data_IF_526784568819
#
_entry.id   IF_526784568819
#
_cell.length_a   1.000
_cell.length_b   1.000
_cell.length_c   1.000
_cell.angle_alpha   90.00
_cell.angle_beta   90.00
_cell.angle_gamma   90.00
#
_symmetry.space_group_name_H-M   'P 1'
#
loop_
_entity.id
_entity.type
_entity.pdbx_description
1 polymer ?
#
# COMPACT_ATOMS: atom_id res chain seq x y z
N UNK A 1 6.61 4.85 4.73
CA UNK A 1 6.39 4.35 3.82
C UNK A 1 6.34 4.67 1.89
N UNK A 2 6.29 4.13 0.82
CA UNK A 2 6.02 4.60 -0.17
C UNK A 2 7.13 4.39 -1.18
N UNK A 3 7.70 4.96 -2.45
CA UNK A 3 8.28 4.71 -3.29
C UNK A 3 9.90 5.86 -4.02
N UNK A 4 8.96 7.10 -3.50
CA UNK A 4 9.75 8.18 -3.52
C UNK A 4 11.33 9.01 -2.79
N UNK A 5 10.67 7.87 -1.49
CA UNK A 5 11.85 8.82 -0.67
C UNK A 5 13.29 8.48 -0.67
N UNK A 6 13.61 6.98 -1.51
CA UNK A 6 15.08 6.69 -1.60
C UNK A 6 15.50 7.42 -2.62
N UNK A 7 14.66 8.22 -4.14
CA UNK A 7 15.17 8.70 -5.18
C UNK A 7 15.37 10.39 -4.49
N UNK A 8 14.33 11.02 -3.60
CA UNK A 8 14.28 11.80 -2.60
C UNK A 8 15.86 12.08 -1.93
N UNK A 9 16.15 11.33 -0.91
CA UNK A 9 17.21 11.52 -0.08
C UNK A 9 18.48 11.26 -0.94
N UNK A 10 18.78 10.46 -1.90
CA UNK A 10 19.71 10.11 -2.64
C UNK A 10 19.95 11.45 -3.75
N UNK A 11 19.29 12.13 -4.11
CA UNK A 11 19.21 13.34 -4.36
C UNK A 11 20.36 15.00 -3.60
N UNK A 12 19.62 14.37 -2.38
CA UNK A 12 20.44 15.43 -1.48
C UNK A 12 21.65 14.72 -0.96
N UNK A 13 21.71 13.44 -0.64
CA UNK A 13 22.90 12.58 0.28
C UNK A 13 23.98 11.84 -0.66
N UNK A 14 23.66 12.08 -1.90
CA UNK A 14 23.83 10.70 -3.13
C UNK A 14 23.89 9.33 -2.63
N UNK A 15 23.18 8.55 -4.12
CA UNK A 15 23.30 7.53 -4.85
C UNK A 15 23.77 6.36 -3.02
N UNK A 16 25.29 6.83 -2.81
CA UNK A 16 26.45 5.83 -2.61
C UNK A 16 25.84 5.62 -1.10
N UNK A 17 25.22 6.51 -0.54
CA UNK A 17 24.44 6.75 0.97
C UNK A 17 23.28 6.53 1.33
N UNK A 18 22.52 6.05 0.58
CA UNK A 18 21.05 5.57 0.79
C UNK A 18 20.91 4.31 0.43
N UNK A 19 20.39 3.28 1.32
CA UNK A 19 20.03 1.68 1.52
C UNK A 19 18.74 2.17 1.23
N UNK A 20 17.64 1.48 0.49
CA UNK A 20 16.54 1.01 0.04
C UNK A 20 16.10 -0.56 1.12
N UNK A 21 15.04 0.31 1.65
CA UNK A 21 14.56 -0.92 2.49
C UNK A 21 12.88 -0.68 3.05
N UNK A 22 12.66 -1.96 3.08
CA UNK A 22 11.44 -2.17 3.75
C UNK A 22 10.77 -2.97 5.04
N UNK A 23 9.81 -1.98 5.75
CA UNK A 23 9.50 -2.52 7.57
C UNK A 23 8.39 -3.61 6.82
N UNK A 24 8.23 -5.14 7.21
CA UNK A 24 7.00 -5.99 6.87
C UNK A 24 6.20 -6.03 7.89
N UNK A 25 6.93 -6.02 8.94
CA UNK A 25 6.31 -6.18 10.42
C UNK A 25 5.65 -5.25 10.34
N UNK A 26 4.09 -5.36 11.22
CA UNK A 26 2.75 -4.77 11.47
C UNK A 26 3.46 -4.08 12.72
N UNK A 27 3.25 -3.13 13.22
CA UNK A 27 3.19 -2.36 14.61
C UNK A 27 2.50 -1.41 14.53
N UNK A 28 2.01 -1.15 16.32
CA UNK A 28 1.39 -0.21 16.32
C UNK A 28 1.50 0.52 17.93
N UNK A 29 1.30 1.85 17.95
CA UNK A 29 1.65 2.67 18.76
C UNK A 29 0.66 3.01 19.92
N UNK A 30 -0.10 2.51 20.53
CA UNK A 30 -1.26 2.82 21.53
C UNK A 30 -1.18 3.58 22.34
N UNK A 31 0.22 4.06 22.88
CA UNK A 31 0.45 5.15 23.56
C UNK A 31 1.80 5.83 23.80
N UNK A 32 1.88 6.82 24.74
CA UNK A 32 3.19 6.92 25.00
C UNK A 32 4.56 5.86 25.23
N UNK A 33 5.23 5.90 24.55
CA UNK A 33 6.33 4.46 25.11
C UNK A 33 5.84 3.51 24.63
N UNK A 34 4.50 2.71 24.65
CA UNK A 34 4.47 1.55 23.91
C UNK A 34 3.99 1.36 22.99
N UNK A 35 4.84 0.34 22.21
CA UNK A 35 4.89 -0.76 20.85
C UNK A 35 4.41 -1.64 21.06
N UNK A 36 3.32 -2.08 20.11
CA UNK A 36 2.93 -3.24 20.17
C UNK A 36 3.20 -3.94 18.84
N UNK A 37 4.30 -5.22 18.51
CA UNK A 37 4.25 -6.05 17.35
C UNK A 37 3.13 -6.90 17.20
N UNK A 38 1.97 -6.08 16.21
CA UNK A 38 1.27 -6.78 16.02
C UNK A 38 0.68 -8.28 15.04
N UNK A 39 2.12 -8.22 14.15
CA UNK A 39 2.15 -9.52 13.32
C UNK A 39 4.25 -9.11 13.19
N UNK A 40 4.87 -10.54 13.70
CA UNK A 40 6.08 -10.45 13.17
C UNK A 40 5.45 -10.79 11.60
N UNK A 41 6.58 -10.11 11.01
CA UNK A 41 6.71 -10.63 8.85
C UNK A 41 8.18 -10.35 9.05
N UNK A 42 9.00 -9.21 9.55
CA UNK A 42 10.41 -9.21 8.75
C UNK A 42 10.79 -7.53 8.50
N UNK A 43 11.94 -7.42 8.04
CA UNK A 43 12.66 -6.24 7.33
C UNK A 43 13.56 -6.47 5.83
N UNK A 44 13.11 -5.96 4.66
CA UNK A 44 13.76 -6.26 3.42
C UNK A 44 14.56 -5.23 3.65
N UNK A 45 15.70 -5.34 2.99
CA UNK A 45 17.03 -4.12 2.72
C UNK A 45 17.57 -4.90 1.14
N UNK A 46 17.58 -3.50 0.68
CA UNK A 46 18.10 -3.87 -0.85
C UNK A 46 19.87 -3.94 -0.67
N UNK A 47 20.47 -5.30 -1.38
CA UNK A 47 21.77 -5.07 -1.70
C UNK A 47 22.22 -4.04 -2.61
N UNK A 48 23.64 -4.29 -3.09
CA UNK A 48 24.65 -3.22 -3.68
C UNK A 48 24.82 -2.45 -3.33
N UNK A 49 24.75 -1.91 -1.65
CA UNK A 49 25.36 -0.95 -0.80
C UNK A 49 25.88 -1.60 0.37
N UNK A 50 27.64 -0.88 0.77
CA UNK A 50 28.48 -2.28 1.44
C UNK A 50 27.87 -2.26 3.11
N UNK A 51 27.02 -1.69 3.56
CA UNK A 51 26.47 -1.57 4.69
C UNK A 51 25.09 -2.89 4.23
N UNK A 52 24.73 -3.27 2.99
CA UNK A 52 23.66 -4.34 3.05
C UNK A 52 23.79 -5.96 3.89
N UNK A 53 24.63 -6.24 3.89
CA UNK A 53 25.17 -7.69 4.74
C UNK A 53 25.12 -7.30 5.70
N UNK A 54 26.38 -6.56 6.06
CA UNK A 54 26.39 -6.12 7.94
C UNK A 54 24.74 -5.95 8.34
N UNK A 55 24.01 -4.85 7.79
CA UNK A 55 22.88 -4.40 8.41
C UNK A 55 21.56 -6.03 8.38
N UNK A 56 21.89 -6.33 7.30
CA UNK A 56 20.83 -8.13 7.04
C UNK A 56 21.92 -8.76 8.34
N UNK A 57 22.19 -8.80 8.48
CA UNK A 57 22.52 -9.90 9.70
C UNK A 57 22.80 -9.25 10.66
N UNK A 58 22.51 -8.17 11.28
CA UNK A 58 22.16 -7.44 12.52
C UNK A 58 21.16 -7.66 12.78
N UNK A 59 19.97 -7.09 11.39
CA UNK A 59 18.58 -7.58 11.58
C UNK A 59 18.47 -8.98 12.01
N UNK A 60 18.62 -9.77 11.84
CA UNK A 60 18.66 -11.34 11.70
C UNK A 60 19.30 -11.41 13.20
N UNK A 61 20.10 -11.27 13.56
CA UNK A 61 20.71 -11.45 15.04
C UNK A 61 20.12 -10.96 16.10
N UNK A 62 19.41 -9.54 15.81
CA UNK A 62 18.00 -8.48 17.00
C UNK A 62 16.68 -9.36 16.63
N UNK A 63 16.70 -10.95 15.51
CA UNK A 63 14.86 -11.19 15.84
C UNK A 63 14.33 -10.94 15.14
N UNK A 64 14.73 -9.70 14.08
CA UNK A 64 13.88 -8.48 13.41
C UNK A 64 13.90 -9.51 12.07
N UNK A 65 13.86 -10.67 11.70
CA UNK A 65 13.91 -11.23 10.35
C UNK A 65 14.39 -10.71 8.99
N UNK A 66 15.66 -10.25 9.03
CA UNK A 66 16.48 -9.43 8.13
C UNK A 66 16.36 -9.96 6.73
N UNK A 67 16.19 -9.62 5.64
CA UNK A 67 15.96 -10.39 4.87
C UNK A 67 16.40 -9.39 3.03
N UNK A 68 17.41 -9.84 2.53
CA UNK A 68 18.28 -9.02 1.10
C UNK A 68 17.51 -9.44 0.02
N UNK A 69 17.42 -8.14 -0.71
CA UNK A 69 16.77 -8.12 -2.55
C UNK A 69 17.39 -7.65 -2.94
N UNK A 70 17.42 -8.62 -4.12
CA UNK A 70 18.53 -7.86 -5.31
C UNK A 70 17.41 -6.46 -5.99
N UNK A 71 16.90 -6.28 -6.31
CA UNK A 71 15.84 -5.46 -6.32
C UNK A 71 14.99 -4.44 -5.69
N UNK A 72 15.66 -3.24 -5.19
CA UNK A 72 15.11 -2.46 -4.89
C UNK A 72 13.78 -1.58 -4.71
N UNK A 73 13.63 -1.50 -5.81
CA UNK A 73 12.70 -1.40 -7.00
C UNK A 73 11.27 -2.38 -6.76
N UNK A 74 11.37 -3.70 -7.37
CA UNK A 74 10.56 -4.73 -6.93
C UNK A 74 10.16 -4.68 -5.71
N UNK A 75 11.28 -4.61 -4.79
CA UNK A 75 10.83 -4.56 -2.84
C UNK A 75 10.02 -3.65 -2.78
N UNK A 76 10.17 -2.66 -2.47
CA UNK A 76 9.45 -1.19 -2.74
C UNK A 76 8.06 -0.87 -3.85
N UNK A 77 7.99 -1.46 -4.54
CA UNK A 77 6.72 -1.66 -5.05
C UNK A 77 5.82 -2.30 -4.84
N UNK A 78 6.57 -3.72 -4.37
CA UNK A 78 5.73 -4.66 -3.35
C UNK A 78 5.24 -4.49 -2.10
N UNK A 79 5.91 -3.79 -1.96
CA UNK A 79 5.37 -3.34 -0.52
C UNK A 79 4.41 -2.12 -0.43
N UNK A 80 4.82 -1.06 -1.34
CA UNK A 80 3.34 -0.04 -2.12
C UNK A 80 2.12 -1.35 -2.04
N UNK A 81 2.00 -1.83 -3.02
CA UNK A 81 1.18 -2.65 -3.48
C UNK A 81 0.43 -3.12 -2.29
N UNK A 82 0.99 -3.96 -0.99
CA UNK A 82 -0.23 -4.24 -0.02
C UNK A 82 -0.33 -3.12 0.89
N UNK A 83 0.12 -2.02 0.58
CA UNK A 83 -0.28 -1.05 1.38
C UNK A 83 -2.09 0.13 0.54
N UNK A 84 -1.58 -0.28 -0.69
CA UNK A 84 -3.07 0.17 -1.33
C UNK A 84 -4.48 -0.71 -0.63
N UNK A 85 -4.05 -1.86 -0.38
CA UNK A 85 -5.41 -3.01 -0.10
C UNK A 85 -5.97 -2.72 0.87
N UNK A 86 -7.44 -1.77 0.40
CA UNK A 86 -8.60 -1.48 1.45
C UNK A 86 -7.94 -0.09 1.97
N UNK A 87 -7.21 0.71 1.63
CA UNK A 87 -6.18 2.02 2.81
C UNK A 87 -7.24 3.42 2.63
N UNK A 88 -7.21 3.78 0.68
CA UNK A 88 -8.17 5.00 0.46
C UNK A 88 -9.64 4.54 0.43
N UNK A 89 -10.12 3.69 -0.35
CA UNK A 89 -11.59 3.08 0.06
C UNK A 89 -12.00 3.08 1.02
N UNK A 90 -11.37 2.64 2.23
CA UNK A 90 -11.89 2.14 3.39
C UNK A 90 -12.19 3.51 4.18
N UNK A 91 -11.20 4.88 4.01
CA UNK A 91 -11.27 6.00 4.70
C UNK A 91 -12.43 7.14 3.98
N UNK A 92 -12.78 6.64 2.51
CA UNK A 92 -13.57 7.18 1.74
C UNK A 92 -14.91 7.03 1.60
N UNK A 93 -15.26 5.59 2.29
CA UNK A 93 -16.13 4.72 2.26
C UNK A 93 -16.75 4.36 3.56
N UNK A 94 -16.24 4.74 4.63
CA UNK A 94 -16.14 4.52 5.96
C UNK A 94 -16.64 2.75 6.33
N UNK A 95 -15.85 1.76 5.58
CA UNK A 95 -16.08 0.71 5.50
C UNK A 95 -14.47 0.38 5.84
N UNK A 96 -14.92 -0.75 7.15
CA UNK A 96 -13.62 -2.38 7.11
C UNK A 96 -13.78 -2.44 6.06
N UNK A 97 -11.74 -2.95 5.32
CA UNK A 97 -11.46 -3.70 4.51
C UNK A 97 -12.31 -4.97 4.25
N UNK A 98 -12.75 -5.86 5.00
CA UNK A 98 -13.85 -7.11 5.04
C UNK A 98 -14.83 -6.66 4.40
N UNK A 99 -15.92 -5.40 4.76
CA UNK A 99 -16.88 -5.28 3.96
C UNK A 99 -16.37 -4.56 2.58
N UNK A 100 -15.14 -3.87 1.99
CA UNK A 100 -15.38 -3.63 1.02
C UNK A 100 -14.98 -4.69 0.19
N UNK A 101 -14.49 -5.86 0.16
CA UNK A 101 -14.44 -7.12 -0.41
C UNK A 101 -15.60 -7.34 -0.36
N UNK A 102 -16.57 -7.76 0.83
CA UNK A 102 -17.82 -8.59 0.50
C UNK A 102 -18.55 -7.70 -0.46
N UNK A 103 -18.65 -6.79 -0.35
CA UNK A 103 -19.64 -5.74 -1.81
C UNK A 103 -18.65 -6.05 -3.24
N UNK A 104 -19.44 -6.59 -3.79
CA UNK A 104 -19.62 -6.36 -5.38
C UNK A 104 -18.65 -5.67 -6.36
N UNK A 105 -19.55 -4.39 -5.89
CA UNK A 105 -18.26 -2.63 -6.49
C UNK A 105 -17.43 -2.64 -6.27
N UNK A 106 -16.84 -2.20 -4.88
CA UNK A 106 -15.88 -1.73 -4.09
C UNK A 106 -15.06 -3.26 -4.08
N UNK A 107 -15.16 -4.42 -4.12
CA UNK A 107 -14.21 -5.47 -4.79
C UNK A 107 -13.90 -5.08 -5.94
N UNK A 108 -14.67 -4.85 -7.24
CA UNK A 108 -14.17 -4.24 -8.59
C UNK A 108 -13.12 -2.93 -8.04
N UNK A 109 -13.54 -2.52 -7.66
CA UNK A 109 -12.89 -0.99 -7.46
C UNK A 109 -11.21 -1.58 -6.58
N UNK A 110 -11.47 -2.17 -5.93
CA UNK A 110 -9.90 -2.56 -4.90
C UNK A 110 -9.17 -3.79 -6.31
N UNK A 111 -9.61 -4.51 -7.11
CA UNK A 111 -8.88 -4.90 -8.10
C UNK A 111 -8.36 -4.10 -8.63
N UNK A 112 -9.33 -2.70 -9.35
CA UNK A 112 -8.43 -2.01 -10.56
C UNK A 112 -7.43 -1.34 -9.75
N UNK A 113 -7.63 -0.89 -8.60
CA UNK A 113 -6.45 -0.11 -8.00
C UNK A 113 -5.12 -0.96 -8.01
N UNK A 114 -5.28 -2.15 -7.43
CA UNK A 114 -4.54 -3.39 -7.64
C UNK A 114 -3.80 -3.60 -8.73
N UNK A 115 -4.35 -3.66 -9.87
CA UNK A 115 -4.01 -4.00 -11.47
C UNK A 115 -3.16 -2.62 -11.97
N UNK A 116 -3.95 -1.94 -12.05
CA UNK A 116 -3.13 -0.43 -12.57
C UNK A 116 -1.72 -0.44 -11.72
N UNK A 117 -1.53 -0.49 -9.97
CA UNK A 117 0.08 -0.54 -9.87
C UNK A 117 0.65 -1.64 -10.24
N UNK A 118 0.18 -2.81 -10.41
CA UNK A 118 0.74 -3.97 -11.39
C UNK A 118 1.34 -3.67 -12.87
N UNK A 119 0.45 -2.87 -13.43
CA UNK A 119 0.80 -2.15 -14.68
C UNK A 119 1.80 -1.23 -14.93
N UNK A 120 1.87 -0.60 -13.86
CA UNK A 120 3.15 0.56 -13.34
C UNK A 120 4.00 -0.44 -13.46
N UNK A 121 3.97 -0.86 -12.13
CA UNK A 121 5.37 -1.75 -11.93
C UNK A 121 5.64 -2.68 -13.62
N UNK A 122 4.89 -3.52 -14.05
CA UNK A 122 5.64 -3.66 -15.19
C UNK A 122 6.23 -2.50 -16.11
N UNK A 123 5.58 -1.51 -16.06
CA UNK A 123 6.06 -0.56 -17.35
C UNK A 123 7.72 0.24 -16.72
N UNK A 124 7.94 -0.20 -15.22
CA UNK A 124 9.01 0.28 -14.63
C UNK A 124 9.76 -0.64 -14.61
N UNK A 125 9.46 -2.11 -15.32
CA UNK A 125 10.24 -3.12 -15.27
C UNK A 125 10.86 -3.48 -13.82
N UNK A 126 9.68 -3.30 -13.13
CA UNK A 126 10.20 -3.90 -11.67
C UNK A 126 9.15 -5.70 -11.68
N UNK A 127 9.10 -6.34 -10.90
CA UNK A 127 8.43 -7.72 -10.50
C UNK A 127 8.31 -7.64 -9.40
N UNK A 128 6.88 -8.48 -9.02
CA UNK A 128 6.80 -8.56 -7.83
C UNK A 128 7.21 -9.53 -7.20
N UNK A 129 7.75 -8.97 -5.71
CA UNK A 129 8.63 -10.12 -5.02
C UNK A 129 8.27 -10.47 -3.87
N UNK A 130 7.80 -11.58 -2.99
CA UNK A 130 7.47 -11.80 -1.41
C UNK A 130 7.87 -11.27 -0.88
N UNK A 131 7.85 -10.24 0.51
CA UNK A 131 7.97 -9.70 1.40
C UNK A 131 7.94 -10.95 2.68
N UNK A 132 9.01 -10.52 3.47
CA UNK A 132 9.07 -11.03 4.60
C UNK A 132 7.56 -11.83 5.29
N UNK A 133 7.03 -12.37 5.55
CA UNK A 133 5.88 -12.81 6.09
C UNK A 133 4.67 -12.59 5.13
N UNK A 134 4.85 -11.96 3.60
CA UNK A 134 3.84 -11.65 3.24
C UNK A 134 3.77 -12.45 1.65
N UNK A 135 3.14 -12.73 0.93
CA UNK A 135 2.78 -13.21 0.04
C UNK A 135 2.32 -12.67 -1.01
N UNK A 136 2.89 -11.62 -1.47
CA UNK A 136 2.91 -10.42 -2.70
C UNK A 136 2.11 -10.99 -3.61
N UNK A 137 3.60 -12.22 -4.06
CA UNK A 137 2.72 -12.69 -5.56
C UNK A 137 1.38 -13.48 -5.46
N UNK A 138 0.92 -14.20 -4.25
CA UNK A 138 -0.18 -14.51 -4.43
C UNK A 138 -1.47 -13.30 -4.46
N UNK A 139 -1.23 -12.46 -4.02
CA UNK A 139 -2.18 -11.38 -3.85
C UNK A 139 -2.02 -10.68 -5.39
N UNK A 140 -0.99 -10.42 -5.88
CA UNK A 140 -0.86 -10.48 -7.53
C UNK A 140 -1.51 -11.18 -8.52
N UNK A 141 -1.29 -12.56 -8.13
CA UNK A 141 -2.33 -13.56 -8.85
C UNK A 141 -3.73 -13.41 -8.66
N UNK A 142 -4.02 -13.03 -7.68
CA UNK A 142 -5.56 -13.03 -6.96
C UNK A 142 -6.58 -12.04 -7.87
N UNK A 143 -5.81 -11.30 -8.45
CA UNK A 143 -6.40 -9.90 -8.99
C UNK A 143 -6.46 -10.52 -10.52
N UNK A 144 -6.18 -11.76 -11.14
CA UNK A 144 -6.28 -11.81 -12.11
C UNK A 144 -7.44 -12.75 -12.49
N UNK A 145 -7.62 -13.90 -11.19
CA UNK A 145 -8.48 -14.81 -11.06
C UNK A 145 -9.75 -14.62 -11.26
N UNK A 146 -10.44 -15.26 -11.66
CA UNK A 146 -11.99 -14.54 -11.55
C UNK A 146 -12.61 -14.23 -10.24
N UNK A 147 -13.37 -13.59 -10.39
CA UNK A 147 -14.21 -12.93 -8.64
C UNK A 147 -14.49 -13.85 -8.46
N UNK A 148 -15.73 -14.63 -8.41
CA UNK A 148 -16.02 -15.96 -7.77
C UNK A 148 -15.15 -17.04 -6.99
N UNK A 149 -13.93 -16.85 -7.65
CA UNK A 149 -13.00 -17.55 -6.58
C UNK A 149 -12.12 -16.87 -6.06
N UNK A 150 -11.39 -15.81 -6.71
CA UNK A 150 -10.62 -14.64 -5.74
C UNK A 150 -11.29 -14.04 -4.79
N UNK A 151 -12.69 -13.43 -4.84
CA UNK A 151 -13.08 -12.73 -4.01
C UNK A 151 -13.66 -13.04 -2.42
N UNK A 152 -14.43 -14.68 -2.38
CA UNK A 152 -14.44 -15.20 -1.50
C UNK A 152 -13.11 -16.02 -0.67
N UNK A 153 -11.62 -15.76 -1.20
CA UNK A 153 -10.22 -15.99 -0.24
C UNK A 153 -9.71 -15.11 0.01
N UNK A 154 -9.68 -14.11 -0.52
CA UNK A 154 -9.50 -12.51 -0.53
C UNK A 154 -10.06 -11.96 1.07
N UNK A 155 -12.12 -12.19 1.11
CA UNK A 155 -12.46 -11.90 1.71
C UNK A 155 -12.03 -12.41 3.42
N UNK A 156 -11.69 -14.16 3.10
CA UNK A 156 -11.42 -14.64 4.61
C UNK A 156 -9.93 -14.16 4.72
N UNK A 157 -9.37 -14.13 3.78
CA UNK A 157 -7.62 -13.96 3.92
C UNK A 157 -7.39 -12.42 4.98
N UNK A 158 -8.22 -11.19 4.40
CA UNK A 158 -8.53 -10.05 4.72
C UNK A 158 -8.57 -10.12 5.88
N UNK A 159 -10.35 -10.23 6.28
CA UNK A 159 -10.67 -10.63 7.40
C UNK A 159 -9.99 -11.09 8.51
N UNK A 160 -9.55 -12.31 8.56
CA UNK A 160 -8.64 -13.11 9.26
C UNK A 160 -7.25 -11.89 9.64
N UNK A 161 -6.80 -11.50 8.61
CA UNK A 161 -5.69 -10.89 8.66
C UNK A 161 -5.56 -9.01 9.23
N UNK A 162 -6.63 -8.74 9.28
CA UNK A 162 -6.96 -7.30 9.54
C UNK A 162 -8.12 -7.28 10.51
N UNK A 163 -8.67 -7.90 10.72
CA UNK A 163 -10.05 -7.72 11.66
C UNK A 163 -11.13 -6.58 11.47
N UNK A 164 -11.84 -6.11 12.23
CA UNK A 164 -12.70 -5.10 12.01
C UNK A 164 -11.91 -3.74 12.02
N UNK A 165 -10.36 -3.60 12.20
CA UNK A 165 -9.52 -2.60 12.23
C UNK A 165 -9.60 -1.55 11.44
N UNK A 166 -10.00 -0.92 11.33
CA UNK A 166 -9.97 0.71 10.46
C UNK A 166 -8.47 0.61 9.76
N UNK A 167 -7.93 1.21 8.58
CA UNK A 167 -6.81 1.42 8.04
C UNK A 167 -6.32 2.79 8.24
N UNK A 168 -5.23 2.85 8.07
CA UNK A 168 -4.77 4.24 8.70
C UNK A 168 -5.30 5.68 7.60
N UNK A 169 -5.26 5.46 6.91
CA UNK A 169 -5.58 6.46 5.96
C UNK A 169 -7.20 7.07 6.82
N UNK A 170 -7.91 6.56 7.50
CA UNK A 170 -9.31 6.76 7.76
C UNK A 170 -9.08 7.27 9.17
N UNK A 171 -8.03 6.70 9.82
CA UNK A 171 -7.59 6.87 11.16
C UNK A 171 -7.24 8.79 11.21
N UNK A 172 -6.51 9.22 9.83
CA UNK A 172 -6.26 10.01 9.66
C UNK A 172 -7.27 11.39 9.28
N UNK A 173 -7.83 10.48 8.42
CA UNK A 173 -9.27 11.44 7.74
C UNK A 173 -10.03 12.21 8.94
N UNK A 174 -10.59 10.70 9.80
CA UNK A 174 -11.39 11.14 10.56
C UNK A 174 -10.40 11.61 11.93
N UNK A 175 -9.52 11.58 12.39
CA UNK A 175 -8.86 11.78 12.96
C UNK A 175 -8.82 13.44 13.55
N UNK A 176 -8.83 14.39 12.40
CA UNK A 176 -8.43 15.69 11.98
C UNK A 176 -7.24 15.55 11.88
N UNK A 177 -6.30 15.02 11.64
CA UNK A 177 -4.92 15.52 10.91
C UNK A 177 -4.52 15.83 10.14
N UNK A 178 -5.73 16.55 8.89
CA UNK A 178 -5.77 17.20 7.74
C UNK A 178 -4.41 16.79 6.61
N UNK A 179 -3.79 15.85 6.86
CA UNK A 179 -2.76 15.46 5.83
C UNK A 179 -2.96 13.70 6.03
N UNK A 180 -3.43 12.78 4.57
CA UNK A 180 -3.26 11.30 4.35
C UNK A 180 -1.69 11.64 3.53
N UNK A 181 -1.18 10.51 3.68
CA UNK A 181 -0.18 9.69 2.84
C UNK A 181 -0.50 9.51 1.22
N UNK A 182 -1.38 9.90 0.93
CA UNK A 182 -2.58 8.93 -0.28
C UNK A 182 -1.83 9.34 -1.35
N UNK A 183 -1.18 10.93 -1.37
CA UNK A 183 -0.33 11.00 -2.58
C UNK A 183 1.05 10.27 -2.19
N UNK A 184 1.74 9.80 -1.27
CA UNK A 184 2.90 8.87 -1.61
C UNK A 184 2.15 7.42 -1.70
N UNK A 185 1.33 7.01 -1.81
CA UNK A 185 0.68 5.87 -2.31
C UNK A 185 -0.12 5.74 -3.18
N UNK A 186 -1.70 6.02 -3.32
CA UNK A 186 -2.34 5.82 -4.56
C UNK A 186 -1.57 7.11 -5.71
N UNK A 187 -1.02 8.68 -5.51
CA UNK A 187 -0.84 9.50 -6.32
C UNK A 187 0.66 9.12 -6.67
N UNK A 188 1.46 8.05 -6.07
CA UNK A 188 2.34 7.87 -6.18
C UNK A 188 2.44 6.36 -7.30
N UNK A 189 1.46 5.66 -7.56
CA UNK A 189 1.19 5.24 -9.24
C UNK A 189 0.56 5.87 -10.06
N UNK A 190 -0.52 7.04 -9.48
CA UNK A 190 -1.12 7.47 -10.60
C UNK A 190 0.32 8.84 -11.36
N UNK A 191 1.06 9.41 -10.55
CA UNK A 191 1.79 10.15 -10.89
C UNK A 191 3.45 9.11 -11.75
N UNK A 192 3.71 7.95 -11.63
CA UNK A 192 4.75 7.07 -12.16
C UNK A 192 3.60 6.26 -13.44
N UNK A 193 2.36 6.05 -13.14
CA UNK A 193 1.70 5.66 -14.61
C UNK A 193 1.94 6.89 -15.96
N UNK A 194 1.31 8.00 -15.20
CA UNK A 194 1.58 9.13 -16.10
C UNK A 194 3.01 9.51 -16.78
N UNK A 195 3.90 9.13 -15.96
CA UNK A 195 5.22 9.14 -16.46
C UNK A 195 5.72 7.74 -17.82
N UNK A 196 5.11 6.93 -17.01
CA UNK A 196 5.55 5.25 -17.99
C UNK A 196 4.22 4.91 -19.00
N UNK A 197 3.44 6.24 -19.38
CA UNK A 197 2.37 6.02 -20.30
C UNK A 197 1.41 5.14 -20.10
N UNK A 198 0.88 4.69 -18.58
CA UNK A 198 -0.02 3.53 -18.18
C UNK A 198 -0.69 4.42 -17.30
N UNK A 199 -2.30 4.01 -17.84
CA UNK A 199 -3.90 4.79 -17.31
C UNK A 199 -3.52 4.14 -15.68
N UNK A 200 -3.83 5.24 -15.04
CA UNK A 200 -4.05 4.54 -13.54
C UNK A 200 -5.30 5.22 -13.13
N UNK A 201 -7.04 5.53 -13.80
CA UNK A 201 -7.73 6.11 -13.12
C UNK A 201 -8.62 6.24 -12.20
N UNK A 202 -8.29 4.92 -10.87
CA UNK A 202 -8.58 4.87 -10.06
C UNK A 202 -7.96 5.37 -8.75
N UNK A 203 -6.43 4.65 -9.43
CA UNK A 203 -5.46 5.46 -8.11
C UNK A 203 -5.79 7.14 -8.00
N UNK A 204 -5.76 7.66 -9.62
CA UNK A 204 -6.22 9.10 -9.74
C UNK A 204 -7.26 9.61 -8.96
N UNK A 205 -8.24 8.89 -8.76
CA UNK A 205 -9.17 9.38 -8.85
C UNK A 205 -9.52 9.02 -7.13
N UNK A 206 -9.16 8.04 -6.21
CA UNK A 206 -8.91 7.65 -4.77
C UNK A 206 -7.69 8.95 -4.20
N UNK A 207 -6.80 9.42 -4.62
CA UNK A 207 -5.86 10.19 -4.59
C UNK A 207 -6.64 11.93 -4.39
N UNK A 208 -7.05 12.20 -5.53
CA UNK A 208 -7.95 13.58 -5.72
C UNK A 208 -9.20 13.71 -4.53
N UNK A 209 -9.79 12.36 -4.76
CA UNK A 209 -10.99 12.26 -3.66
C UNK A 209 -10.26 12.67 -2.43
N UNK A 210 -9.33 11.55 -2.41
CA UNK A 210 -8.96 11.66 -0.83
C UNK A 210 -8.14 12.87 0.17
N UNK A 211 -7.21 13.73 -1.39
CA UNK A 211 -7.18 14.99 -0.68
C UNK A 211 -8.26 16.02 -0.32
N UNK A 212 -9.27 16.06 -1.62
CA UNK A 212 -10.29 17.09 -1.34
C UNK A 212 -11.36 16.77 -0.16
N UNK A 213 -10.93 15.54 0.40
CA UNK A 213 -11.67 14.79 1.96
C UNK A 213 -11.19 15.61 2.61
N UNK A 214 -9.58 15.69 2.55
CA UNK A 214 -8.79 16.14 3.36
C UNK A 214 -8.79 17.70 4.07
N UNK A 215 -8.58 18.24 2.46
CA UNK A 215 -8.60 19.54 2.80
C UNK A 215 -10.02 20.46 3.00
N UNK A 216 -11.42 19.92 3.37
CA UNK A 216 -12.10 20.25 3.29
C UNK A 216 -13.41 20.82 2.35
N UNK A 217 -12.55 20.49 1.43
CA UNK A 217 -13.48 20.37 -0.21
C UNK A 217 -14.24 19.59 -1.10
N UNK A 218 -14.39 18.42 -0.03
CA UNK A 218 -15.31 17.89 -0.73
C UNK A 218 -16.05 17.32 0.71
N UNK A 219 -17.54 16.69 0.68
CA UNK A 219 -18.29 16.12 2.19
C UNK A 219 -18.30 14.80 2.11
N UNK A 220 -17.72 14.13 3.28
CA UNK A 220 -17.38 12.35 3.56
C UNK A 220 -18.79 12.22 3.30
N UNK A 221 -19.77 12.67 3.90
CA UNK A 221 -21.52 12.14 3.78
C UNK A 221 -21.71 11.80 1.82
N UNK A 222 -21.44 12.32 1.08
CA UNK A 222 -21.53 12.18 -0.20
C UNK A 222 -20.83 10.77 -0.49
N UNK A 223 -19.57 10.04 -0.24
CA UNK A 223 -19.30 9.02 -0.74
C UNK A 223 -19.53 7.82 0.92
N UNK A 224 -20.30 8.64 2.03
CA UNK A 224 -19.68 7.08 3.21
C UNK A 224 -20.92 6.33 2.92
N UNK A 225 -20.27 4.92 2.91
CA UNK A 225 -21.31 3.86 2.63
C UNK A 225 -21.86 3.72 1.50
N UNK A 226 -21.08 4.80 0.32
CA UNK A 226 -21.79 4.66 -0.92
C UNK A 226 -21.06 4.58 -2.00
N UNK A 227 -20.39 3.08 -2.23
CA UNK A 227 -19.47 2.99 -3.42
C UNK A 227 -19.81 3.42 -4.76
N UNK A 228 -21.47 3.75 -5.34
CA UNK A 228 -21.51 3.81 -6.81
C UNK A 228 -21.30 5.53 -6.68
N UNK A 229 -21.52 6.58 -5.65
CA UNK A 229 -21.01 7.75 -5.65
C UNK A 229 -19.56 8.07 -6.10
N UNK A 230 -18.69 6.91 -5.83
CA UNK A 230 -17.19 7.01 -5.91
C UNK A 230 -17.21 6.38 -7.18
N UNK A 231 -17.93 5.04 -7.94
CA UNK A 231 -17.34 4.73 -9.28
C UNK A 231 -18.43 5.52 -10.38
N UNK A 232 -19.36 6.63 -9.84
CA UNK A 232 -20.12 7.32 -11.29
C UNK A 232 -18.80 8.53 -11.27
N UNK A 233 -17.76 8.66 -10.57
CA UNK A 233 -16.39 9.81 -11.00
C UNK A 233 -15.66 8.83 -11.72
N UNK A 234 -15.62 7.64 -12.51
CA UNK A 234 -15.09 7.44 -13.69
C UNK A 234 -15.19 6.80 -14.31
N UNK A 235 -16.96 7.83 -15.17
CA UNK A 235 -17.29 7.83 -15.81
C UNK A 235 -16.80 8.30 -17.34
#
# INVERSE_FOLDING_TARGET
NGVDNEPTIAATLGEDRVLAGTVATAVSKPGVGEVVEEKHRGIGVAIGHRLSEPLVAALQHAGLSGRAFADAGAMKWSKLLTNLTGNATSAILDRTVAELFADKRSYGLEVAVLRECLAVMGALGHGVVDLPGTPVRALALATRLPRFIAQPALTKALGAGRGDKMPSFHIDLHGGRGRTEVSFLNGAVARYGAQAGVPTPVNALLTSTLEALSAGEANIETYRHNPDALLARLR
#
